data_IF_528064240711
#
_entry.id   IF_528064240711
#
_cell.length_a   1.000
_cell.length_b   1.000
_cell.length_c   1.000
_cell.angle_alpha   90.00
_cell.angle_beta   90.00
_cell.angle_gamma   90.00
#
_symmetry.space_group_name_H-M   'P 1'
#
loop_
_entity.id
_entity.type
_entity.pdbx_description
1 polymer ?
#
# COMPACT_ATOMS: atom_id res chain seq x y z
N UNK A 1 10.03 -0.51 -1.23
CA UNK A 1 9.89 0.48 -2.26
C UNK A 1 10.14 -0.75 -3.52
N UNK A 2 10.94 -1.10 -3.92
CA UNK A 2 11.07 -2.94 -4.81
C UNK A 2 9.82 -3.29 -5.10
N UNK A 3 9.44 -4.11 -3.95
CA UNK A 3 7.80 -4.69 -4.19
C UNK A 3 6.73 -3.97 -4.72
N UNK A 4 6.80 -2.61 -4.55
CA UNK A 4 5.49 -1.59 -5.18
C UNK A 4 6.20 -1.43 -6.30
N UNK A 5 7.19 -1.01 -6.63
CA UNK A 5 7.97 -0.47 -8.08
C UNK A 5 7.33 -1.77 -9.01
N UNK A 6 7.67 -3.35 -8.61
CA UNK A 6 7.79 -4.52 -9.30
C UNK A 6 5.89 -4.39 -9.50
N UNK A 7 5.12 -3.91 -8.75
CA UNK A 7 3.55 -4.20 -8.50
C UNK A 7 3.14 -2.72 -9.80
N UNK A 8 3.79 -1.74 -10.17
CA UNK A 8 3.49 -0.43 -10.43
C UNK A 8 3.08 0.04 -10.25
N UNK A 9 3.02 0.44 -8.57
CA UNK A 9 2.56 1.37 -7.77
C UNK A 9 3.56 2.29 -7.31
N UNK A 10 2.90 3.36 -7.65
CA UNK A 10 3.77 4.58 -6.99
C UNK A 10 3.64 4.98 -5.57
N UNK A 11 4.78 5.31 -5.05
CA UNK A 11 4.84 5.92 -3.73
C UNK A 11 4.59 7.48 -3.78
N UNK A 12 3.68 8.54 -2.95
CA UNK A 12 3.37 9.19 -2.88
C UNK A 12 3.89 10.02 -1.85
N UNK A 13 4.02 9.72 -0.69
CA UNK A 13 5.20 9.87 0.34
C UNK A 13 5.79 9.00 1.17
N UNK A 14 6.43 9.26 1.81
CA UNK A 14 7.11 8.22 3.26
C UNK A 14 6.98 8.88 4.12
N UNK A 15 6.81 8.55 5.84
CA UNK A 15 6.74 9.39 6.53
C UNK A 15 7.01 8.56 7.68
N UNK A 16 7.68 8.58 8.92
CA UNK A 16 8.33 9.95 9.50
C UNK A 16 9.93 10.32 8.47
N UNK A 17 10.12 8.98 8.04
CA UNK A 17 11.49 9.11 7.13
C UNK A 17 11.75 9.59 5.94
N UNK A 18 12.60 10.63 6.46
CA UNK A 18 12.79 11.66 5.14
C UNK A 18 11.81 12.84 4.60
N UNK A 19 10.66 12.30 5.79
CA UNK A 19 9.57 13.72 5.34
C UNK A 19 10.03 15.02 6.01
N UNK A 20 9.53 15.45 4.87
CA UNK A 20 9.53 17.08 5.49
C UNK A 20 8.01 18.12 6.06
N UNK A 21 7.73 18.54 6.87
CA UNK A 21 6.18 19.03 7.11
C UNK A 21 5.63 19.73 6.46
N UNK A 22 6.67 20.13 5.38
CA UNK A 22 5.88 20.83 3.94
C UNK A 22 5.20 20.06 3.12
N UNK A 23 5.89 18.50 2.93
CA UNK A 23 5.33 17.48 2.44
C UNK A 23 3.51 16.46 2.80
N UNK A 24 3.68 17.07 4.11
CA UNK A 24 2.27 16.28 5.19
C UNK A 24 1.23 16.73 4.11
N UNK A 25 1.03 17.94 3.66
CA UNK A 25 -0.34 18.64 2.35
C UNK A 25 -0.63 17.36 1.51
N UNK A 26 0.87 16.49 1.09
CA UNK A 26 0.49 15.55 -0.25
C UNK A 26 -0.22 14.40 0.14
N UNK A 27 -0.11 13.68 1.69
CA UNK A 27 -0.74 12.97 2.19
C UNK A 27 -2.01 12.71 1.68
N UNK A 28 -3.03 13.00 1.93
CA UNK A 28 -4.76 12.81 1.35
C UNK A 28 -4.45 12.72 -0.27
N UNK A 29 -3.09 12.63 -0.94
CA UNK A 29 -3.56 12.67 -2.70
C UNK A 29 -3.32 10.80 -2.49
N UNK A 30 -3.05 10.14 -1.28
CA UNK A 30 -2.89 8.89 -1.74
C UNK A 30 -4.02 8.00 -1.70
N UNK A 31 -3.92 6.60 -2.28
CA UNK A 31 -5.31 5.41 -2.54
C UNK A 31 -4.97 5.31 -0.93
N UNK A 32 -4.15 4.29 -0.66
CA UNK A 32 -4.11 3.66 0.80
C UNK A 32 -2.91 4.02 1.32
N UNK A 33 -2.84 3.50 2.79
CA UNK A 33 -1.63 3.60 3.42
C UNK A 33 -0.74 2.40 3.76
N UNK A 34 0.66 2.51 3.52
CA UNK A 34 0.76 0.85 4.16
C UNK A 34 1.82 1.38 5.51
N UNK A 35 1.28 0.18 5.95
CA UNK A 35 1.99 0.23 7.70
C UNK A 35 2.45 -1.10 7.67
N UNK A 36 4.25 -1.06 7.56
CA UNK A 36 4.50 -2.75 7.08
C UNK A 36 4.77 -3.46 9.00
N UNK A 37 5.08 -1.77 9.87
CA UNK A 37 5.61 -2.23 10.81
C UNK A 37 4.14 -1.07 11.94
N UNK A 38 3.28 -2.17 12.21
CA UNK A 38 2.48 -1.18 13.43
C UNK A 38 3.21 -0.11 14.35
N UNK A 39 4.17 -0.72 15.26
CA UNK A 39 4.66 0.48 15.83
C UNK A 39 5.58 1.90 15.44
N UNK A 40 5.46 1.82 14.26
CA UNK A 40 5.92 3.14 13.58
C UNK A 40 4.75 3.86 12.84
N UNK A 41 3.38 2.92 12.46
CA UNK A 41 2.87 4.32 11.43
C UNK A 41 1.63 4.01 11.89
N UNK A 42 1.07 2.98 12.86
CA UNK A 42 -0.44 2.71 13.00
C UNK A 42 -1.42 3.99 13.23
N UNK A 43 -0.78 4.94 14.50
CA UNK A 43 -1.45 5.79 14.65
C UNK A 43 -1.80 6.38 13.71
N UNK A 44 -0.87 7.16 12.74
CA UNK A 44 -0.87 8.01 11.54
C UNK A 44 -2.01 7.29 10.36
N UNK A 45 -1.75 6.22 10.45
CA UNK A 45 -3.25 5.63 9.12
C UNK A 45 -4.64 5.53 9.67
N UNK A 46 -4.44 5.27 11.18
CA UNK A 46 -5.32 5.37 11.95
C UNK A 46 -6.13 6.91 11.80
N UNK A 47 -5.57 7.51 11.95
CA UNK A 47 -5.81 9.22 11.98
C UNK A 47 -5.85 9.48 10.49
N UNK A 48 -5.40 9.42 9.51
CA UNK A 48 -5.68 9.15 7.98
C UNK A 48 -7.02 8.31 7.55
N UNK A 49 -7.38 7.55 8.12
CA UNK A 49 -8.48 6.60 7.57
C UNK A 49 -9.95 7.56 8.40
N UNK A 50 -9.74 7.91 9.28
CA UNK A 50 -10.50 8.64 10.61
C UNK A 50 -11.14 10.22 9.60
N UNK A 51 -9.89 10.95 9.30
CA UNK A 51 -9.80 12.21 8.89
C UNK A 51 -10.11 12.70 7.48
N UNK A 52 -9.56 11.68 6.58
CA UNK A 52 -9.57 11.59 5.16
C UNK A 52 -10.33 10.66 4.31
N UNK A 53 -10.65 9.34 5.56
CA UNK A 53 -11.05 8.02 4.54
C UNK A 53 -10.55 7.66 3.89
N UNK A 54 -8.93 7.59 3.95
CA UNK A 54 -7.71 6.62 3.57
C UNK A 54 -7.72 5.20 4.02
N UNK A 55 -7.79 4.34 3.73
CA UNK A 55 -7.26 2.84 3.83
C UNK A 55 -6.46 2.70 4.23
N UNK A 56 -5.98 1.70 5.31
CA UNK A 56 -4.72 0.97 5.49
C UNK A 56 -4.40 -0.41 5.73
N UNK A 57 -3.47 -0.79 5.36
CA UNK A 57 -2.73 -2.18 5.33
C UNK A 57 -1.68 -2.38 6.79
N UNK A 58 -2.04 -3.08 7.58
CA UNK A 58 -1.07 -2.87 8.73
C UNK A 58 -0.27 -4.70 8.48
N UNK A 59 -0.52 -4.97 7.82
CA UNK A 59 0.08 -6.91 7.80
C UNK A 59 1.70 -6.50 6.99
N UNK A 60 2.20 -7.01 7.84
CA UNK A 60 3.73 -7.16 8.02
C UNK A 60 3.79 -7.69 6.73
N UNK A 61 4.34 -7.46 5.53
CA UNK A 61 5.22 -8.51 4.20
C UNK A 61 6.22 -9.20 4.69
N UNK A 62 5.97 -10.03 5.30
CA UNK A 62 6.89 -11.20 6.20
C UNK A 62 6.75 -12.83 5.74
N UNK A 63 8.30 -13.43 4.80
CA UNK A 63 7.57 -14.63 4.06
C UNK A 63 6.87 -14.47 2.80
N UNK A 64 6.62 -15.19 2.63
CA UNK A 64 5.70 -15.62 1.33
C UNK A 64 4.15 -15.44 1.69
N UNK A 65 3.34 -15.93 2.24
CA UNK A 65 2.00 -16.23 3.17
C UNK A 65 1.89 -14.84 3.27
N UNK A 66 2.52 -13.76 3.81
CA UNK A 66 1.97 -12.88 4.27
C UNK A 66 2.47 -11.74 3.39
N UNK A 67 3.04 -11.61 2.78
CA UNK A 67 3.44 -11.34 1.51
C UNK A 67 2.30 -11.30 0.30
N UNK A 68 1.78 -12.67 0.01
CA UNK A 68 0.52 -12.44 -0.87
C UNK A 68 -0.15 -12.01 -0.39
N UNK A 69 -0.82 -12.21 0.98
CA UNK A 69 -1.74 -11.46 1.59
C UNK A 69 -1.80 -9.97 1.42
N UNK A 70 -0.72 -9.86 2.04
CA UNK A 70 -0.17 -8.03 1.71
C UNK A 70 -0.49 -7.63 0.69
N UNK A 71 -0.10 -8.30 -0.85
CA UNK A 71 -0.50 -7.83 -2.12
C UNK A 71 -2.06 -8.21 -2.28
N UNK A 72 -2.08 -8.83 -2.19
CA UNK A 72 -3.74 -8.93 -2.13
C UNK A 72 -5.03 -8.03 -1.44
N UNK A 73 -4.56 -7.54 -0.68
CA UNK A 73 -5.16 -6.52 0.32
C UNK A 73 -4.67 -5.02 -0.62
N UNK A 74 -3.55 -5.36 -1.20
CA UNK A 74 -3.23 -4.08 -2.02
C UNK A 74 -4.42 -3.99 -3.09
N UNK A 75 -4.68 -5.08 -4.08
CA UNK A 75 -4.96 -5.41 -5.26
C UNK A 75 -6.29 -4.65 -4.84
N UNK A 76 -7.21 -5.54 -3.64
CA UNK A 76 -8.52 -5.25 -2.95
C UNK A 76 -8.51 -3.55 -2.83
N UNK A 77 -8.34 -2.82 -1.99
CA UNK A 77 -7.93 -1.44 -2.07
C UNK A 77 -8.08 -0.49 -3.18
N UNK A 78 -6.81 -0.75 -4.49
CA UNK A 78 -6.69 -0.16 -5.15
C UNK A 78 -7.99 -0.57 -6.31
N UNK A 79 -8.20 -1.59 -6.38
CA UNK A 79 -9.47 -1.46 -7.59
C UNK A 79 -10.83 -1.49 -6.93
N UNK A 80 -10.91 -1.02 -5.69
CA UNK A 80 -11.98 0.17 -5.63
C UNK A 80 -12.29 1.44 -6.51
N UNK A 81 -10.89 1.77 -6.91
CA UNK A 81 -10.58 3.51 -7.06
C UNK A 81 -10.08 2.65 -8.50
N UNK A 82 -9.53 1.98 -8.97
CA UNK A 82 -8.68 1.87 -10.37
C UNK A 82 -9.89 1.73 -11.36
N UNK A 83 -10.96 1.31 -11.35
CA UNK A 83 -11.68 0.95 -12.85
C UNK A 83 -12.66 2.37 -12.48
N UNK A 84 -12.56 3.38 -11.65
CA UNK A 84 -13.12 4.75 -12.21
C UNK A 84 -11.57 5.69 -12.36
N UNK A 85 -10.92 5.73 -12.09
CA UNK A 85 -9.87 6.11 -12.09
C UNK A 85 -8.91 6.03 -13.51
N UNK A 86 -8.30 5.10 -13.46
CA UNK A 86 -7.68 4.43 -14.89
C UNK A 86 -8.84 3.62 -15.37
N UNK A 87 -9.89 3.44 -15.63
CA UNK A 87 -10.58 2.71 -16.71
C UNK A 87 -10.43 0.95 -16.36
N UNK A 88 -9.62 0.28 -15.70
CA UNK A 88 -9.38 -1.04 -15.69
C UNK A 88 -9.17 -1.56 -14.39
N UNK A 89 -8.66 -2.64 -14.05
CA UNK A 89 -8.85 -3.25 -12.91
C UNK A 89 -6.88 -4.02 -12.76
N UNK A 90 -6.46 -3.71 -11.64
CA UNK A 90 -5.29 -4.42 -11.82
C UNK A 90 -5.68 -5.94 -11.13
N UNK A 91 -4.57 -6.82 -11.49
CA UNK A 91 -4.27 -7.97 -11.08
C UNK A 91 -2.76 -8.27 -10.89
N UNK A 92 -2.73 -8.59 -9.41
CA UNK A 92 -1.28 -9.13 -9.37
C UNK A 92 -0.67 -10.50 -8.89
N UNK A 93 -1.81 -11.18 -9.15
CA UNK A 93 -1.87 -13.08 -9.11
C UNK A 93 -0.21 -13.33 -9.71
N UNK A 94 -0.09 -12.80 -11.42
CA UNK A 94 0.81 -13.68 -11.67
C UNK A 94 2.00 -13.45 -11.16
N UNK A 95 2.28 -12.14 -10.31
CA UNK A 95 3.01 -11.75 -9.75
C UNK A 95 3.40 -12.60 -8.66
N UNK A 96 2.50 -12.95 -7.58
CA UNK A 96 2.36 -13.72 -5.98
C UNK A 96 2.78 -14.98 -6.50
N UNK A 97 2.55 -15.69 -7.97
CA UNK A 97 3.04 -17.05 -8.34
C UNK A 97 4.46 -16.88 -8.54
N UNK A 98 4.93 -15.81 -9.35
CA UNK A 98 6.43 -15.96 -9.55
C UNK A 98 6.86 -15.91 -8.79
N UNK A 99 6.99 -15.22 -7.28
CA UNK A 99 7.26 -15.65 -6.00
C UNK A 99 7.77 -16.21 -5.49
N UNK A 100 6.25 -17.78 -5.32
CA UNK A 100 6.22 -18.38 -4.44
C UNK A 100 6.71 -19.82 -5.37
N UNK A 101 7.15 -19.82 -6.66
CA UNK A 101 7.47 -21.23 -7.67
C UNK A 101 8.79 -21.33 -6.96
N UNK A 102 9.95 -20.78 -6.63
CA UNK A 102 10.99 -20.93 -6.31
C UNK A 102 10.88 -21.92 -4.98
N UNK A 103 10.21 -22.18 -3.98
CA UNK A 103 10.70 -22.16 -2.55
C UNK A 103 10.17 -23.91 -2.02
#
# INVERSE_FOLDING_TARGET
KRLLADLGIQINEVIPEGGSVNQLKNLPKAWVNLVPYREVGLMTAIYLEKEFGMPYISTTPMGIVDTAEWIHQIEFYINKLAPNILGYKVNYESYIDQQSRFV
#
